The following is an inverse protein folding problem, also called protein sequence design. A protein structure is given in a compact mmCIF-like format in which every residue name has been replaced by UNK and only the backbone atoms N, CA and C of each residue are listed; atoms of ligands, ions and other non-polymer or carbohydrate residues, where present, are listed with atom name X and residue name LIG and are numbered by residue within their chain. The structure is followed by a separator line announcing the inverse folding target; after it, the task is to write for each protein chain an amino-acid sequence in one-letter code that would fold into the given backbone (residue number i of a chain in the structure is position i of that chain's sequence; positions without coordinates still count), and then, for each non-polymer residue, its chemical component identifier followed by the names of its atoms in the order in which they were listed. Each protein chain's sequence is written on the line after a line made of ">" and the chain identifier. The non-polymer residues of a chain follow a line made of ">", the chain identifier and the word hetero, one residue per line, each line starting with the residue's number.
data_IF_393524144069
#
_entry.id   IF_393524144069
#
_cell.length_a   1.000
_cell.length_b   1.000
_cell.length_c   1.000
_cell.angle_alpha   90.00
_cell.angle_beta   90.00
_cell.angle_gamma   90.00
#
_symmetry.space_group_name_H-M   'P 1'
#
loop_
_entity.id
_entity.type
_entity.pdbx_description
1 polymer ?
#
# COMPACT_ATOMS: atom_id res chain seq x y z
N UNK A 1 2.34 -5.70 -11.98
CA UNK A 1 1.65 -6.00 -12.96
C UNK A 1 -0.31 -6.29 -12.67
N UNK A 2 -0.39 -6.33 -11.59
CA UNK A 2 -2.01 -6.41 -11.08
C UNK A 2 -2.41 -5.10 -11.40
N UNK A 3 -2.01 -3.48 -11.39
CA UNK A 3 -2.73 -2.75 -11.52
C UNK A 3 -2.59 -2.28 -13.54
N UNK A 4 -2.10 -2.86 -13.98
CA UNK A 4 -2.24 -2.87 -15.52
C UNK A 4 -3.02 -3.78 -16.07
N UNK A 5 -3.23 -5.22 -15.22
CA UNK A 5 -4.63 -6.09 -15.64
C UNK A 5 -5.72 -5.42 -15.25
N UNK A 6 -6.04 -5.00 -14.34
CA UNK A 6 -7.14 -3.94 -13.53
C UNK A 6 -7.57 -2.80 -14.67
N UNK A 7 -6.52 -2.15 -14.92
CA UNK A 7 -6.99 -0.83 -16.50
C UNK A 7 -6.64 -1.85 -17.02
N UNK A 8 -6.92 -2.13 -18.25
CA UNK A 8 -6.29 -2.46 -19.26
C UNK A 8 -7.73 -3.47 -19.77
N UNK A 9 -7.56 -4.54 -18.89
CA UNK A 9 -8.73 -6.03 -18.99
C UNK A 9 -9.62 -6.01 -18.76
N UNK A 10 -9.85 -5.15 -17.18
CA UNK A 10 -10.89 -5.23 -16.45
C UNK A 10 -11.68 -4.25 -16.49
N UNK A 11 -11.25 -2.56 -16.18
CA UNK A 11 -11.63 -1.60 -16.63
C UNK A 11 -12.11 -1.19 -18.04
N UNK A 12 -11.14 -1.22 -19.11
CA UNK A 12 -10.99 -0.88 -20.35
C UNK A 12 -12.22 -2.00 -21.24
N UNK A 13 -11.41 -3.05 -20.97
CA UNK A 13 -11.96 -4.19 -21.85
C UNK A 13 -14.18 -4.74 -20.95
N UNK A 14 -13.59 -5.10 -19.64
CA UNK A 14 -15.04 -5.76 -19.40
C UNK A 14 -15.66 -4.66 -18.71
N UNK A 15 -15.45 -3.22 -18.42
CA UNK A 15 -16.37 -2.20 -18.00
C UNK A 15 -16.56 -1.10 -18.94
N UNK A 16 -15.89 -1.29 -20.29
CA UNK A 16 -15.81 -0.40 -20.85
C UNK A 16 -15.72 1.41 -20.68
N UNK A 17 -14.90 1.41 -19.61
CA UNK A 17 -14.57 2.48 -18.96
C UNK A 17 -15.55 3.02 -18.32
N UNK A 18 -16.45 2.43 -17.67
CA UNK A 18 -17.68 3.00 -17.05
C UNK A 18 -17.87 2.93 -15.44
N UNK A 19 -16.87 4.38 -14.97
CA UNK A 19 -16.99 4.86 -13.71
C UNK A 19 -18.06 4.40 -12.66
N UNK A 20 -19.25 4.32 -13.08
CA UNK A 20 -20.37 4.28 -12.61
C UNK A 20 -20.72 2.65 -11.93
N UNK A 21 -20.18 2.00 -12.33
CA UNK A 21 -19.80 0.24 -12.55
C UNK A 21 -18.79 0.41 -11.56
N UNK A 22 -17.82 1.13 -11.46
CA UNK A 22 -16.90 0.75 -10.38
C UNK A 22 -17.36 1.68 -9.25
N UNK A 23 -18.26 2.63 -9.04
CA UNK A 23 -19.10 3.45 -7.46
C UNK A 23 -19.41 2.22 -6.83
N UNK A 24 -18.83 2.21 -5.43
CA UNK A 24 -19.34 1.72 -4.34
C UNK A 24 -17.91 0.86 -3.74
N UNK A 25 -18.76 -0.67 -3.34
CA UNK A 25 -18.18 -1.69 -2.73
C UNK A 25 -16.85 -2.13 -3.73
N UNK A 26 -16.95 -2.13 -5.32
CA UNK A 26 -16.05 -2.38 -6.06
C UNK A 26 -14.79 -1.89 -5.90
N UNK A 27 -15.06 -0.59 -5.98
CA UNK A 27 -13.83 0.53 -6.01
C UNK A 27 -12.84 0.52 -4.87
N UNK A 28 -13.73 0.73 -3.33
CA UNK A 28 -13.32 0.33 -2.20
C UNK A 28 -12.48 -1.21 -2.15
N UNK A 29 -12.65 -2.16 -2.66
CA UNK A 29 -12.05 -3.46 -3.08
C UNK A 29 -11.06 -3.48 -3.34
N UNK A 30 -10.96 -2.59 -4.50
CA UNK A 30 -10.18 -2.46 -5.59
C UNK A 30 -8.52 -1.45 -4.76
N UNK A 31 -9.01 -0.39 -4.11
CA UNK A 31 -8.25 0.11 -3.28
C UNK A 31 -7.18 -0.61 -2.07
N UNK A 32 -8.16 -1.08 -1.43
CA UNK A 32 -7.71 -1.80 -0.16
C UNK A 32 -7.26 -3.10 -0.33
N UNK A 33 -7.47 -3.56 -1.79
CA UNK A 33 -6.09 -5.00 -2.34
C UNK A 33 -4.86 -4.23 -2.35
N UNK A 34 -4.94 -3.25 -2.99
CA UNK A 34 -3.71 -2.41 -3.97
C UNK A 34 -2.96 -1.71 -2.45
N UNK A 35 -3.46 -1.14 -1.89
CA UNK A 35 -3.29 -0.63 -0.56
C UNK A 35 -2.20 -1.98 0.38
N UNK A 36 -2.69 -3.15 0.20
CA UNK A 36 -2.34 -4.02 1.25
C UNK A 36 -1.15 -5.22 0.28
N UNK A 37 -1.08 -4.78 -1.24
CA UNK A 37 -0.01 -5.13 -1.79
C UNK A 37 0.91 -4.48 -1.80
N UNK A 38 0.88 -2.90 -1.33
CA UNK A 38 1.72 -2.05 -1.41
C UNK A 38 2.43 -2.58 0.03
N UNK A 39 2.21 -2.70 1.48
CA UNK A 39 2.13 -3.19 2.38
C UNK A 39 3.15 -4.10 2.20
N UNK A 40 2.48 -5.20 1.98
CA UNK A 40 3.58 -6.63 1.84
C UNK A 40 4.72 -6.51 1.24
N UNK A 41 4.68 -5.54 0.02
CA UNK A 41 6.16 -5.07 -0.75
C UNK A 41 7.16 -4.27 0.01
N UNK A 42 6.75 -3.72 0.96
CA UNK A 42 7.43 -3.04 1.85
C UNK A 42 7.77 -3.68 2.85
N UNK A 43 6.85 -4.78 3.57
CA UNK A 43 6.99 -5.73 4.48
C UNK A 43 8.11 -6.73 4.19
N UNK A 44 8.23 -6.99 2.32
CA UNK A 44 9.12 -7.46 2.17
C UNK A 44 10.34 -6.73 1.89
N UNK A 45 10.70 -6.24 1.45
CA UNK A 45 11.97 -5.12 1.29
C UNK A 45 12.55 -4.81 3.12
N UNK A 46 11.55 -4.62 4.08
CA UNK A 46 12.09 -4.44 5.09
C UNK A 46 12.70 -5.72 5.73
N UNK A 47 12.20 -7.11 5.23
CA UNK A 47 12.74 -8.17 5.85
C UNK A 47 14.40 -8.36 5.15
N UNK A 48 14.47 -7.96 3.90
CA UNK A 48 15.91 -8.36 3.08
C UNK A 48 16.87 -7.17 3.67
N UNK A 49 16.36 -6.08 4.13
CA UNK A 49 17.14 -5.47 4.70
C UNK A 49 17.62 -5.38 5.71
N UNK A 50 19.07 -5.49 6.49
CA UNK A 50 19.39 -5.35 7.56
C UNK A 50 19.14 -4.60 8.24
N UNK A 51 18.57 -5.15 9.82
CA UNK A 51 18.54 -3.85 10.53
C UNK A 51 19.31 -3.27 11.28
N UNK A 52 19.49 -2.00 10.67
CA UNK A 52 20.35 -1.26 11.22
C UNK A 52 19.91 -0.98 12.62
N UNK A 53 20.71 -1.21 13.60
CA UNK A 53 20.21 -1.14 14.90
C UNK A 53 19.54 0.21 15.19
N UNK A 54 18.53 -0.04 16.10
CA UNK A 54 17.59 1.31 16.05
C UNK A 54 18.63 2.36 17.38
N UNK A 55 18.70 3.60 16.37
CA UNK A 55 19.77 4.38 16.88
C UNK A 55 18.77 4.52 18.22
N UNK A 56 20.05 4.53 19.24
CA UNK A 56 19.95 4.10 20.60
C UNK A 56 18.96 5.85 21.15
N UNK A 57 17.47 5.78 21.55
CA UNK A 57 16.91 6.91 22.05
C UNK A 57 17.79 7.40 23.07
N UNK A 58 18.00 8.49 22.58
CA UNK A 58 18.93 9.78 23.48
C UNK A 58 18.03 10.01 24.75
N UNK A 59 17.48 9.39 25.60
CA UNK A 59 16.41 9.64 26.57
C UNK A 59 17.57 11.09 26.92
N UNK A 60 16.72 12.34 26.58
CA UNK A 60 17.10 13.67 27.16
C UNK A 60 16.43 13.69 28.68
N UNK A 61 17.32 13.43 29.42
CA UNK A 61 17.18 13.52 31.10
C UNK A 61 16.24 15.18 31.35
N UNK A 62 15.31 14.67 31.88
CA UNK A 62 14.25 15.50 32.50
C UNK A 62 15.74 16.48 33.33
N UNK A 63 15.83 17.20 33.56
CA UNK A 63 17.27 17.97 34.69
C UNK A 63 15.79 19.12 34.85
N UNK A 64 15.57 18.41 36.31
CA UNK A 64 14.79 19.56 36.92
C UNK A 64 15.22 20.86 37.07
N UNK A 65 14.47 22.17 36.66
CA UNK A 65 14.96 23.94 37.54
C UNK A 65 13.92 24.16 37.71
#
# INVERSE_FOLDING_TARGET
>A
EFAKYFVEVIFVGSLKSDRARLAGTQLNLIRDTCEYLYRLADDEERADRPKDEPDEIIELETEQV
#
